data_IF_808433071444
#
_entry.id   IF_808433071444
#
_cell.length_a   1.000
_cell.length_b   1.000
_cell.length_c   1.000
_cell.angle_alpha   90.00
_cell.angle_beta   90.00
_cell.angle_gamma   90.00
#
_symmetry.space_group_name_H-M   'P 1'
#
loop_
_entity.id
_entity.type
_entity.pdbx_description
1 polymer ?
#
# COMPACT_ATOMS: atom_id res chain seq x y z
N UNK A 1 -1.48 -12.17 44.31
CA UNK A 1 -1.56 -11.86 42.94
C UNK A 1 -2.53 -10.97 42.81
N UNK A 2 -1.99 -10.50 41.55
CA UNK A 2 -3.23 -8.88 41.10
C UNK A 2 -3.82 -9.34 40.00
N UNK A 3 -5.27 -10.33 39.83
CA UNK A 3 -6.01 -10.61 38.58
C UNK A 3 -6.21 -9.24 38.20
N UNK A 4 -5.91 -9.14 36.57
CA UNK A 4 -6.52 -7.89 36.10
C UNK A 4 -7.72 -8.12 35.73
N UNK A 5 -8.51 -7.53 35.89
CA UNK A 5 -9.60 -6.99 35.67
C UNK A 5 -10.06 -7.58 34.50
N UNK A 6 -10.69 -7.89 34.22
CA UNK A 6 -12.11 -8.43 32.69
C UNK A 6 -11.46 -7.03 31.49
N UNK A 7 -12.22 -5.54 32.02
CA UNK A 7 -12.56 -4.43 31.06
C UNK A 7 -10.28 -4.38 30.83
N UNK A 8 -9.48 -4.31 31.49
CA UNK A 8 -8.04 -4.55 31.50
C UNK A 8 -7.67 -5.42 30.18
N UNK A 9 -8.21 -6.81 30.08
CA UNK A 9 -7.46 -8.15 29.29
C UNK A 9 -8.16 -7.47 28.22
N UNK A 10 -9.76 -6.94 27.82
CA UNK A 10 -10.12 -6.51 26.72
C UNK A 10 -9.98 -5.55 26.25
N UNK A 11 -9.55 -4.46 26.88
CA UNK A 11 -8.87 -3.09 26.29
C UNK A 11 -7.37 -3.59 25.69
N UNK A 12 -6.66 -4.39 26.13
CA UNK A 12 -5.45 -4.84 25.72
C UNK A 12 -5.51 -5.60 24.54
N UNK A 13 -6.57 -6.59 24.44
CA UNK A 13 -6.98 -7.46 23.55
C UNK A 13 -7.52 -6.03 22.30
N UNK A 14 -8.23 -5.48 22.47
CA UNK A 14 -8.70 -4.44 21.38
C UNK A 14 -7.09 -3.83 21.14
N UNK A 15 -6.64 -2.84 22.05
CA UNK A 15 -5.60 -2.38 21.42
C UNK A 15 -3.92 -3.12 20.34
N UNK A 16 -4.16 -4.39 21.12
CA UNK A 16 -3.21 -5.65 20.17
C UNK A 16 -3.93 -5.25 18.30
N UNK A 17 -4.85 -6.46 18.61
CA UNK A 17 -6.05 -6.44 17.49
C UNK A 17 -5.67 -4.76 16.20
N UNK A 18 -5.66 -3.71 17.04
CA UNK A 18 -6.21 -2.58 16.07
C UNK A 18 -4.10 -2.42 16.07
N UNK A 19 -3.58 -2.41 16.16
CA UNK A 19 -1.88 -2.34 16.34
C UNK A 19 -1.46 -3.43 15.11
N UNK A 20 -2.32 -4.14 15.13
CA UNK A 20 -1.62 -5.67 13.79
C UNK A 20 -2.41 -4.71 12.40
N UNK A 21 -3.47 -3.81 12.71
CA UNK A 21 -3.86 -3.28 11.21
C UNK A 21 -2.87 -2.12 10.78
N UNK A 22 -2.15 -2.45 10.00
CA UNK A 22 -0.19 -1.84 9.38
C UNK A 22 -1.42 -0.73 8.44
N UNK A 23 -0.40 0.59 8.15
CA UNK A 23 -0.80 1.52 7.71
C UNK A 23 -1.03 1.36 5.82
N UNK A 24 -2.27 1.55 5.46
CA UNK A 24 -2.30 1.52 4.41
C UNK A 24 -1.36 1.90 3.21
N UNK A 25 -0.50 2.60 2.55
CA UNK A 25 0.25 3.40 1.66
C UNK A 25 -0.52 3.19 0.52
N UNK A 26 -1.34 2.13 -0.24
CA UNK A 26 -1.63 2.29 -1.59
C UNK A 26 -2.89 3.31 -1.63
N UNK A 27 -2.59 4.27 -2.15
CA UNK A 27 -3.34 5.21 -3.03
C UNK A 27 -2.91 6.85 -2.70
N UNK A 28 -3.18 7.73 -3.42
CA UNK A 28 -3.35 9.12 -3.10
C UNK A 28 -4.37 9.95 -2.64
N UNK A 29 -4.48 9.97 -0.91
CA UNK A 29 -5.50 10.70 -0.86
C UNK A 29 -6.34 9.74 0.16
N UNK A 30 -7.33 10.13 0.83
CA UNK A 30 -7.99 9.21 1.71
C UNK A 30 -8.95 8.40 1.04
N UNK A 31 -9.56 8.84 0.14
CA UNK A 31 -10.83 8.45 -0.82
C UNK A 31 -10.18 7.36 -1.63
N UNK A 32 -9.00 7.96 -2.71
CA UNK A 32 -8.82 6.16 -3.56
C UNK A 32 -7.93 5.52 -2.59
N UNK A 33 -7.08 6.28 -1.42
CA UNK A 33 -6.87 4.92 -0.69
C UNK A 33 -7.85 3.85 -0.42
N UNK A 34 -8.57 4.52 0.42
CA UNK A 34 -9.91 3.64 0.64
C UNK A 34 -10.63 2.79 -0.60
N UNK A 35 -10.67 2.93 -1.96
CA UNK A 35 -10.76 2.39 -2.59
C UNK A 35 -9.87 1.18 -3.40
N UNK A 36 -8.47 1.27 -3.23
CA UNK A 36 -7.43 0.81 -3.78
C UNK A 36 -7.10 -0.10 -2.15
N UNK A 37 -7.63 0.17 -0.93
CA UNK A 37 -7.44 -0.89 -0.10
C UNK A 37 -8.71 -2.10 -0.12
N UNK A 38 -10.22 -1.64 -0.42
CA UNK A 38 -11.06 -2.22 -0.59
C UNK A 38 -10.70 -3.14 -1.98
N UNK A 39 -10.22 -2.73 -2.97
CA UNK A 39 -10.00 -3.77 -4.07
C UNK A 39 -8.89 -4.59 -3.51
N UNK A 40 -7.79 -4.44 -3.35
CA UNK A 40 -6.82 -5.25 -2.67
C UNK A 40 -6.94 -6.30 -1.60
N UNK A 41 -8.08 -6.13 -1.05
CA UNK A 41 -8.60 -6.57 0.20
C UNK A 41 -9.65 -7.76 -0.49
N UNK A 42 -10.18 -7.38 -1.77
CA UNK A 42 -11.32 -8.13 -2.44
C UNK A 42 -10.34 -9.59 -3.75
N UNK A 43 -9.45 -8.92 -4.01
CA UNK A 43 -8.79 -9.67 -5.46
C UNK A 43 -7.24 -10.11 -4.58
N UNK A 44 -6.67 -9.51 -3.89
CA UNK A 44 -5.21 -9.23 -3.69
C UNK A 44 -5.02 -10.32 -2.17
N UNK A 45 -5.91 -10.70 -1.26
CA UNK A 45 -6.06 -10.71 0.33
C UNK A 45 -4.73 -11.61 0.69
N UNK A 46 -4.09 -12.36 0.27
CA UNK A 46 -3.10 -13.10 0.61
C UNK A 46 -1.72 -12.44 0.08
N UNK A 47 -1.70 -11.37 -0.83
CA UNK A 47 -0.68 -10.68 -1.29
C UNK A 47 -0.58 -9.12 -0.86
N UNK A 48 -1.54 -8.61 -0.24
CA UNK A 48 -2.06 -6.80 0.12
C UNK A 48 -1.13 -7.01 0.98
N UNK A 49 -0.19 -7.77 2.00
CA UNK A 49 1.10 -6.66 2.56
C UNK A 49 2.16 -6.51 2.00
N UNK A 50 2.16 -7.33 0.94
CA UNK A 50 3.65 -7.25 0.31
C UNK A 50 3.21 -6.28 -0.74
N UNK A 51 2.17 -6.08 -1.52
CA UNK A 51 1.75 -4.88 -2.16
C UNK A 51 2.18 -3.97 -1.76
N UNK A 52 1.61 -3.29 -0.28
CA UNK A 52 1.12 -2.38 0.54
C UNK A 52 2.89 -1.95 1.12
N UNK A 53 3.42 -2.87 0.92
CA UNK A 53 5.04 -2.44 1.12
C UNK A 53 5.80 -2.06 -0.45
N UNK A 54 5.53 -2.58 -1.53
CA UNK A 54 5.65 -1.90 -2.30
C UNK A 54 4.90 0.05 -2.77
N UNK A 55 3.96 0.12 -2.42
CA UNK A 55 3.03 0.77 -2.36
C UNK A 55 4.16 1.87 -1.44
N UNK A 56 4.29 1.39 -0.52
CA UNK A 56 5.23 2.58 0.46
C UNK A 56 6.60 2.88 0.47
N UNK A 57 7.72 1.75 -0.64
CA UNK A 57 8.34 2.36 -1.09
C UNK A 57 8.32 3.46 -2.69
N UNK A 58 7.07 3.52 -3.36
CA UNK A 58 6.98 4.04 -3.99
C UNK A 58 6.72 5.60 -3.95
N UNK A 59 6.04 5.73 -2.58
CA UNK A 59 5.49 7.24 -1.63
C UNK A 59 6.96 7.50 -1.43
N UNK A 60 7.50 6.68 -0.85
CA UNK A 60 9.14 7.87 -0.74
C UNK A 60 10.28 7.50 -1.72
N UNK A 61 9.80 6.93 -2.29
CA UNK A 61 10.83 7.48 -3.59
C UNK A 61 10.46 8.55 -4.76
N UNK A 62 9.05 9.03 -4.72
CA UNK A 62 8.45 9.84 -5.19
C UNK A 62 8.50 11.38 -3.83
N UNK A 63 9.00 10.79 -2.41
CA UNK A 63 9.15 12.30 -1.86
C UNK A 63 10.96 12.61 -1.85
N UNK A 64 11.52 11.33 -2.40
CA UNK A 64 12.83 11.81 -2.30
C UNK A 64 13.45 12.82 -3.60
N UNK A 65 12.34 12.49 -4.84
CA UNK A 65 12.55 12.88 -6.15
C UNK A 65 13.66 12.65 -6.79
N UNK A 66 13.74 11.17 -6.66
CA UNK A 66 14.71 10.18 -7.07
C UNK A 66 14.26 9.96 -8.71
N UNK A 67 13.46 10.52 -9.31
CA UNK A 67 12.96 10.32 -10.73
C UNK A 67 11.54 9.68 -10.68
N UNK A 68 10.89 10.26 -11.95
CA UNK A 68 9.38 9.60 -12.05
C UNK A 68 9.42 8.08 -12.55
N UNK A 69 10.18 8.00 -13.62
CA UNK A 69 10.41 7.15 -14.17
C UNK A 69 11.07 5.65 -13.85
N UNK A 70 11.87 6.16 -12.92
CA UNK A 70 12.89 5.04 -12.03
C UNK A 70 11.94 4.62 -11.06
N UNK A 71 11.49 5.40 -10.00
CA UNK A 71 10.44 4.99 -8.99
C UNK A 71 9.06 4.45 -9.67
N UNK A 72 9.05 4.34 -10.26
CA UNK A 72 7.53 4.05 -11.64
C UNK A 72 7.84 2.15 -12.02
N UNK A 73 9.14 2.18 -12.40
CA UNK A 73 9.47 0.84 -12.74
C UNK A 73 9.64 0.05 -11.45
N UNK A 74 10.26 0.70 -10.35
CA UNK A 74 11.09 0.36 -9.44
C UNK A 74 9.95 -0.77 -8.57
N UNK A 75 8.53 0.12 -8.48
CA UNK A 75 7.33 0.10 -8.50
C UNK A 75 6.87 -1.12 -8.65
N UNK A 76 6.79 -1.23 -10.29
CA UNK A 76 6.09 -2.36 -11.59
C UNK A 76 7.38 -3.42 -10.92
N UNK A 77 8.00 -3.40 -10.81
CA UNK A 77 9.03 -4.73 -10.79
C UNK A 77 8.81 -5.35 -9.25
N UNK A 78 8.34 -4.54 -8.10
CA UNK A 78 8.31 -4.91 -6.83
C UNK A 78 6.48 -5.62 -7.10
N UNK A 79 5.85 -5.09 -7.48
CA UNK A 79 4.56 -5.08 -7.89
C UNK A 79 4.72 -6.85 -8.65
N UNK A 80 5.55 -7.13 -9.54
CA UNK A 80 5.37 -8.91 -10.19
C UNK A 80 6.29 -9.58 -9.37
N UNK A 81 6.98 -8.73 -8.42
CA UNK A 81 7.70 -10.00 -7.71
C UNK A 81 6.71 -10.39 -6.15
N UNK A 82 6.24 -9.18 -5.83
CA UNK A 82 4.83 -9.77 -5.21
C UNK A 82 3.79 -10.80 -5.52
N UNK A 83 3.50 -11.38 -7.03
CA UNK A 83 2.93 -12.21 -7.14
C UNK A 83 3.33 -13.66 -7.04
N UNK A 84 2.82 -14.73 -7.26
CA UNK A 84 3.95 -16.27 -7.77
C UNK A 84 2.66 -16.88 -8.65
N UNK A 85 3.23 -17.70 -9.12
CA UNK A 85 2.35 -18.84 -10.17
C UNK A 85 1.04 -19.04 -9.36
N UNK A 86 0.61 -18.97 -8.29
CA UNK A 86 -0.72 -19.35 -7.79
C UNK A 86 -1.65 -18.07 -7.66
N UNK A 87 -1.15 -16.84 -7.87
CA UNK A 87 -1.80 -15.93 -7.43
C UNK A 87 -2.59 -15.73 -8.17
N UNK A 88 -3.85 -15.47 -7.75
CA UNK A 88 -5.35 -15.42 -8.30
C UNK A 88 -4.84 -14.05 -9.56
N UNK A 89 -5.77 -14.34 -10.97
CA UNK A 89 -5.34 -13.78 -12.04
C UNK A 89 -5.76 -12.23 -11.99
N UNK A 90 -7.14 -11.97 -10.95
CA UNK A 90 -7.81 -10.89 -10.48
C UNK A 90 -6.57 -10.10 -10.16
N UNK A 91 -6.06 -10.51 -9.24
CA UNK A 91 -4.86 -9.79 -8.02
C UNK A 91 -3.69 -9.29 -9.27
N UNK A 92 -3.41 -10.23 -10.14
CA UNK A 92 -2.62 -9.51 -11.21
C UNK A 92 -2.73 -9.07 -12.21
N UNK A 93 -4.23 -8.70 -12.87
CA UNK A 93 -4.75 -7.80 -13.42
C UNK A 93 -4.61 -6.40 -12.56
N UNK A 94 -4.97 -6.43 -11.72
CA UNK A 94 -4.78 -5.22 -10.71
C UNK A 94 -3.57 -4.61 -10.58
N UNK A 95 -2.93 -5.45 -10.49
CA UNK A 95 -1.39 -4.95 -10.02
C UNK A 95 -0.65 -4.32 -11.18
N UNK A 96 -1.15 -5.33 -12.06
CA UNK A 96 -0.46 -4.65 -13.77
C UNK A 96 -1.21 -3.27 -14.01
N UNK A 97 -2.53 -3.31 -13.51
CA UNK A 97 -3.44 -1.88 -13.75
C UNK A 97 -2.57 -0.72 -13.04
N UNK A 98 -2.44 -0.95 -11.39
CA UNK A 98 -1.73 -0.68 -10.69
C UNK A 98 0.05 0.46 -11.30
N UNK A 99 0.50 -0.61 -11.68
CA UNK A 99 1.70 -0.02 -12.85
C UNK A 99 1.72 0.70 -13.94
N UNK A 100 0.67 0.30 -14.56
CA UNK A 100 -0.22 1.17 -15.75
C UNK A 100 -0.41 2.60 -15.47
N UNK A 101 -1.23 2.10 -13.90
CA UNK A 101 -2.15 3.83 -13.40
C UNK A 101 -0.51 4.79 -13.37
N UNK A 102 0.42 4.21 -12.46
CA UNK A 102 1.50 5.03 -12.23
C UNK A 102 2.42 5.78 -13.28
N UNK A 103 2.55 4.64 -14.32
CA UNK A 103 3.33 5.62 -15.62
C UNK A 103 3.00 6.46 -15.99
N UNK A 104 1.34 6.29 -16.58
CA UNK A 104 0.06 7.29 -17.42
C UNK A 104 0.07 8.54 -16.58
N UNK A 105 -0.42 8.10 -15.53
CA UNK A 105 -0.92 9.11 -14.77
C UNK A 105 0.11 9.56 -13.42
N UNK A 106 0.92 9.03 -12.99
CA UNK A 106 1.58 9.68 -11.77
C UNK A 106 2.12 10.59 -11.25
N UNK A 107 2.45 11.24 -12.79
CA UNK A 107 3.12 12.40 -13.07
C UNK A 107 2.86 14.36 -12.55
N UNK A 108 1.55 14.48 -12.33
CA UNK A 108 1.19 15.24 -12.07
C UNK A 108 1.04 14.77 -10.24
N UNK A 109 1.27 13.71 -9.66
CA UNK A 109 1.12 13.06 -8.32
C UNK A 109 2.63 13.76 -8.03
N UNK A 110 3.82 13.27 -8.86
CA UNK A 110 5.37 13.05 -8.52
C UNK A 110 5.89 14.61 -8.58
N UNK A 111 5.20 15.43 -9.49
CA UNK A 111 5.54 17.10 -9.08
C UNK A 111 4.55 17.48 -8.47
N UNK A 112 3.69 17.65 -7.47
CA UNK A 112 3.16 17.85 -6.97
C UNK A 112 3.38 17.93 -5.67
N UNK A 113 3.62 16.68 -5.16
CA UNK A 113 4.59 16.07 -4.03
C UNK A 113 5.79 17.16 -4.09
N UNK A 114 6.76 17.52 -4.98
CA UNK A 114 7.83 18.54 -4.62
C UNK A 114 7.86 19.63 -4.65
N UNK A 115 6.36 20.28 -4.93
CA UNK A 115 5.60 21.41 -4.84
C UNK A 115 5.53 22.04 -3.18
N UNK A 116 5.10 21.05 -2.59
CA UNK A 116 4.46 21.08 -1.51
C UNK A 116 5.57 21.55 -0.08
N UNK A 117 6.34 20.63 -0.53
CA UNK A 117 7.58 20.59 0.39
C UNK A 117 9.27 21.11 0.28
N UNK A 118 8.97 22.25 -0.49
CA UNK A 118 9.84 23.20 -0.77
C UNK A 118 9.35 24.76 -0.93
#
# INVERSE_FOLDING_TARGET
>A
MKVLSFFTVLFLIVVLLVSVSGEDYCGSGKFLTMTTTWTLRLFCSSRRNTINECCMKHDYCYDAQAGQEFCDDTFCECLDNAMSPETDSSCRDLTDTMCSTVRNLGKPIYEDWWRLFR
#
